data_IF_611640013245
#
_entry.id   IF_611640013245
#
_cell.length_a   1.000
_cell.length_b   1.000
_cell.length_c   1.000
_cell.angle_alpha   90.00
_cell.angle_beta   90.00
_cell.angle_gamma   90.00
#
_symmetry.space_group_name_H-M   'P 1'
#
loop_
_entity.id
_entity.type
_entity.pdbx_description
1 polymer ?
#
# COMPACT_ATOMS: atom_id res chain seq x y z
N UNK A 1 -3.10 -12.95 -14.58
CA UNK A 1 -2.77 -12.47 -12.87
C UNK A 1 -0.83 -11.92 -13.22
N UNK A 2 -0.70 -10.83 -13.30
CA UNK A 2 0.84 -10.81 -13.04
C UNK A 2 1.58 -10.92 -11.91
N UNK A 3 2.47 -10.96 -12.04
CA UNK A 3 3.40 -11.38 -10.59
C UNK A 3 3.18 -10.47 -9.59
N UNK A 4 3.38 -9.56 -9.83
CA UNK A 4 2.75 -8.32 -8.79
C UNK A 4 1.24 -8.67 -8.51
N UNK A 5 0.36 -8.94 -8.91
CA UNK A 5 -1.28 -9.05 -9.10
C UNK A 5 -1.28 -10.05 -8.15
N UNK A 6 -0.54 -11.13 -8.18
CA UNK A 6 -0.18 -12.33 -7.31
C UNK A 6 0.18 -12.23 -5.54
N UNK A 7 1.08 -10.70 -5.80
CA UNK A 7 1.57 -10.73 -4.36
C UNK A 7 0.10 -9.76 -3.73
N UNK A 8 -0.31 -8.53 -4.73
CA UNK A 8 -1.44 -8.38 -3.89
C UNK A 8 -2.99 -8.76 -3.77
N UNK A 9 -3.13 -10.22 -4.21
CA UNK A 9 -3.86 -11.17 -3.68
C UNK A 9 -3.41 -12.07 -2.90
N UNK A 10 -2.34 -12.00 -2.44
CA UNK A 10 -1.35 -12.43 -1.05
C UNK A 10 -2.02 -11.31 -0.08
N UNK A 11 -1.60 -10.36 -0.23
CA UNK A 11 -2.11 -9.35 1.02
C UNK A 11 -3.42 -8.84 1.19
N UNK A 12 -4.32 -9.16 0.04
CA UNK A 12 -5.38 -8.96 0.15
C UNK A 12 -6.35 -10.10 1.07
N UNK A 13 -5.82 -11.35 0.90
CA UNK A 13 -6.10 -12.18 1.84
C UNK A 13 -5.72 -12.02 3.14
N UNK A 14 -4.61 -11.46 3.78
CA UNK A 14 -3.79 -11.86 5.08
C UNK A 14 -5.00 -10.59 5.78
N UNK A 15 -4.81 -9.35 4.65
CA UNK A 15 -5.54 -8.18 5.28
C UNK A 15 -7.23 -8.22 5.67
N UNK A 16 -7.91 -9.51 5.09
CA UNK A 16 -9.16 -9.83 5.37
C UNK A 16 -8.86 -11.07 6.73
N UNK A 17 -8.44 -11.49 6.77
CA UNK A 17 -8.07 -12.51 7.85
C UNK A 17 -7.85 -12.05 9.32
N UNK A 18 -7.30 -10.96 9.19
CA UNK A 18 -7.20 -9.98 10.24
C UNK A 18 -7.94 -8.69 10.69
N UNK A 19 -9.32 -8.97 10.05
CA UNK A 19 -10.26 -7.88 10.46
C UNK A 19 -9.77 -6.25 9.48
N UNK A 20 -8.54 -6.28 9.04
CA UNK A 20 -8.24 -5.14 8.17
C UNK A 20 -9.35 -4.56 7.15
N UNK A 21 -9.58 -3.38 7.31
CA UNK A 21 -10.08 -2.63 6.37
C UNK A 21 -9.30 -2.29 5.29
N UNK A 22 -9.43 -2.14 4.19
CA UNK A 22 -8.34 -1.16 3.30
C UNK A 22 -8.68 -1.05 1.84
N UNK A 23 -8.53 -0.18 1.22
CA UNK A 23 -8.77 0.54 -0.18
C UNK A 23 -7.61 0.59 -1.03
N UNK A 24 -7.84 -0.18 -2.47
CA UNK A 24 -7.12 -0.11 -3.47
C UNK A 24 -6.83 1.22 -4.09
N UNK A 25 -6.11 2.25 -4.47
CA UNK A 25 -6.43 3.76 -4.90
C UNK A 25 -6.28 3.39 -6.47
N UNK A 26 -7.33 3.73 -6.95
CA UNK A 26 -6.71 3.87 -8.47
C UNK A 26 -6.80 5.09 -8.87
N UNK A 27 -5.47 5.69 -9.55
CA UNK A 27 -5.03 6.51 -10.28
C UNK A 27 -5.93 6.85 -11.54
N UNK A 28 -6.70 7.70 -11.57
CA UNK A 28 -7.57 8.70 -12.34
C UNK A 28 -7.06 9.87 -13.39
N UNK A 29 -6.14 10.15 -12.55
CA UNK A 29 -5.01 11.50 -12.86
C UNK A 29 -5.69 13.12 -12.56
N UNK A 30 -6.71 12.69 -11.45
CA UNK A 30 -7.13 14.09 -10.58
C UNK A 30 -6.96 13.76 -9.03
N UNK A 31 -5.65 12.92 -8.83
CA UNK A 31 -5.32 12.85 -7.30
C UNK A 31 -3.81 12.61 -7.43
N UNK A 32 -3.38 12.04 -5.64
CA UNK A 32 -2.14 12.42 -5.53
C UNK A 32 -1.21 10.97 -6.01
N UNK A 33 -0.47 11.10 -6.95
CA UNK A 33 0.65 10.23 -7.92
C UNK A 33 1.34 9.79 -6.80
N UNK A 34 1.85 8.29 -6.74
CA UNK A 34 2.84 7.49 -6.22
C UNK A 34 1.92 7.37 -4.56
N UNK A 35 0.95 7.19 -4.33
CA UNK A 35 -0.07 6.85 -2.87
C UNK A 35 0.17 4.75 -3.66
N UNK A 36 0.97 4.07 -2.18
CA UNK A 36 1.21 2.91 -2.15
C UNK A 36 -0.73 2.41 -2.38
N UNK A 37 0.08 0.91 -3.27
CA UNK A 37 -1.17 -0.12 -3.45
C UNK A 37 -2.41 -0.32 -2.65
N UNK A 38 -1.88 -0.55 -1.59
CA UNK A 38 -2.80 -0.62 -0.19
C UNK A 38 -3.16 0.84 0.84
N UNK A 39 -4.07 0.89 1.07
CA UNK A 39 -4.12 1.99 2.31
C UNK A 39 -4.88 1.33 3.28
N UNK A 40 -5.17 1.27 4.47
CA UNK A 40 -5.44 0.11 5.75
C UNK A 40 -5.74 1.13 6.62
N UNK A 41 -6.89 0.79 7.38
CA UNK A 41 -7.40 0.85 8.49
C UNK A 41 -7.25 -0.18 9.50
N UNK A 42 -6.10 -0.34 10.83
CA UNK A 42 -5.86 -1.67 11.39
C UNK A 42 -6.44 -1.37 12.95
N UNK A 43 -7.11 -2.18 12.76
CA UNK A 43 -7.91 -2.69 14.32
C UNK A 43 -7.08 -3.00 15.27
N UNK A 44 -7.17 -2.52 16.77
CA UNK A 44 -8.69 -2.14 17.15
C UNK A 44 -8.66 -0.26 17.23
N UNK A 45 -7.25 0.00 17.39
CA UNK A 45 -7.38 1.58 17.03
C UNK A 45 -7.62 2.41 16.36
N UNK A 46 -7.37 1.50 15.05
CA UNK A 46 -7.74 2.49 13.34
C UNK A 46 -6.34 3.22 13.39
N UNK A 47 -5.07 2.35 13.59
CA UNK A 47 -3.65 2.52 13.02
C UNK A 47 -3.68 2.91 11.51
N UNK A 48 -3.26 4.13 10.50
CA UNK A 48 -2.72 4.43 9.48
C UNK A 48 -1.82 3.03 8.74
N UNK A 49 -2.07 2.39 8.19
CA UNK A 49 -0.87 1.42 7.13
C UNK A 49 -1.19 1.61 5.72
N UNK A 50 -0.21 1.71 5.06
CA UNK A 50 -0.19 1.54 3.66
C UNK A 50 0.66 0.86 3.40
N UNK A 51 0.76 -0.24 2.33
CA UNK A 51 1.72 -1.44 1.72
C UNK A 51 2.09 -1.20 0.04
N UNK A 52 3.04 -0.64 -0.14
CA UNK A 52 3.67 -0.88 -1.46
C UNK A 52 3.78 -2.25 -1.90
N UNK A 53 3.32 -2.71 -3.19
CA UNK A 53 3.41 -4.05 -3.26
C UNK A 53 5.08 -4.27 -4.72
N UNK A 54 5.56 -5.07 -4.79
CA UNK A 54 6.46 -5.46 -6.23
C UNK A 54 6.13 -6.94 -6.08
N UNK A 55 6.64 -6.69 -7.48
CA UNK A 55 7.06 -8.06 -8.35
C UNK A 55 7.84 -9.03 -7.19
N UNK A 56 8.27 -10.17 -7.32
CA UNK A 56 9.43 -10.66 -6.63
C UNK A 56 10.76 -10.52 -7.59
N UNK A 57 11.53 -10.00 -6.48
CA UNK A 57 13.05 -9.05 -6.79
C UNK A 57 12.94 -7.98 -7.71
N UNK A 58 11.58 -7.14 -7.30
CA UNK A 58 11.58 -5.83 -7.56
C UNK A 58 11.42 -4.91 -6.38
N UNK A 59 11.81 -5.10 -5.19
CA UNK A 59 10.95 -4.95 -3.99
C UNK A 59 11.94 -3.42 -3.59
N UNK A 60 13.39 -3.68 -4.70
CA UNK A 60 14.01 -2.09 -4.38
C UNK A 60 13.80 -0.99 -5.37
N UNK A 61 12.78 -1.27 -6.28
CA UNK A 61 12.58 -0.55 -7.31
C UNK A 61 11.27 0.57 -7.59
N UNK A 62 11.20 1.35 -6.30
CA UNK A 62 9.99 2.00 -5.89
C UNK A 62 10.13 3.17 -6.82
N UNK A 63 9.04 4.05 -7.37
CA UNK A 63 9.63 5.52 -8.34
C UNK A 63 9.77 6.11 -7.35
N UNK A 64 10.32 7.64 -7.79
CA UNK A 64 10.55 8.68 -6.55
C UNK A 64 9.28 9.28 -6.52
N UNK A 65 8.28 9.28 -7.10
CA UNK A 65 6.70 9.73 -6.50
C UNK A 65 6.14 8.82 -5.52
N UNK A 66 6.50 7.31 -5.23
CA UNK A 66 6.07 6.94 -4.16
C UNK A 66 7.37 6.59 -3.12
N UNK A 67 8.61 6.82 -3.61
CA UNK A 67 9.10 7.30 -1.98
C UNK A 67 9.00 8.74 -1.45
N UNK A 68 8.31 9.58 -2.05
CA UNK A 68 8.14 10.94 -1.51
C UNK A 68 6.71 10.53 -0.63
N UNK A 69 5.95 9.66 -1.04
CA UNK A 69 4.71 9.27 -0.80
C UNK A 69 5.33 8.31 0.44
N UNK A 70 5.82 7.43 0.57
CA UNK A 70 6.13 6.56 1.60
C UNK A 70 6.88 7.37 2.78
N UNK A 71 7.57 8.25 2.67
CA UNK A 71 8.58 9.64 3.45
C UNK A 71 7.38 10.11 4.14
N UNK A 72 6.27 10.67 3.37
CA UNK A 72 4.98 11.74 3.79
C UNK A 72 4.45 11.39 5.03
N UNK A 73 4.40 9.49 4.39
CA UNK A 73 3.39 8.64 5.73
C UNK A 73 4.06 8.66 6.84
N UNK A 74 5.25 8.28 6.77
CA UNK A 74 6.21 8.24 7.77
C UNK A 74 6.65 9.23 8.70
N UNK A 75 6.89 10.87 7.93
CA UNK A 75 6.15 11.78 8.87
C UNK A 75 5.37 12.24 9.40
N UNK A 76 4.31 11.63 8.77
CA UNK A 76 2.98 12.24 9.84
C UNK A 76 2.46 10.60 10.80
N UNK A 77 3.79 10.03 10.89
CA UNK A 77 3.58 8.68 11.98
C UNK A 77 2.53 7.65 11.92
N UNK A 78 2.80 7.44 10.37
CA UNK A 78 1.77 6.25 9.43
C UNK A 78 2.89 5.52 9.74
N UNK A 79 2.70 3.95 9.10
CA UNK A 79 3.40 2.92 8.46
C UNK A 79 2.98 2.79 6.97
N UNK A 80 4.17 2.95 6.48
CA UNK A 80 4.24 2.57 5.16
C UNK A 80 4.96 1.17 4.99
#
# INVERSE_FOLDING_TARGET
MTPEGAVKEGVKKLLKSRGIWYYLPVSNGMGQHGIPDFICCVPPIGKFLAIETKAPGRINTVTPLQERAIGNIRSAHGWP
#
